data_IF_462060185769
#
_entry.id   IF_462060185769
#
_cell.length_a   1.000
_cell.length_b   1.000
_cell.length_c   1.000
_cell.angle_alpha   90.00
_cell.angle_beta   90.00
_cell.angle_gamma   90.00
#
_symmetry.space_group_name_H-M   'P 1'
#
loop_
_entity.id
_entity.type
_entity.pdbx_description
1 polymer ?
#
# COMPACT_ATOMS: atom_id res chain seq x y z
N UNK A 1 -0.47 -11.82 -59.99
CA UNK A 1 0.05 -10.85 -58.50
C UNK A 1 -1.57 -10.75 -57.63
N UNK A 2 -1.52 -10.98 -56.88
CA UNK A 2 -2.33 -10.83 -55.74
C UNK A 2 -2.82 -11.64 -54.42
N UNK A 3 -1.55 -11.77 -53.63
CA UNK A 3 -1.32 -12.08 -52.13
C UNK A 3 -2.40 -12.33 -51.73
N UNK A 4 -3.21 -13.57 -50.94
CA UNK A 4 -4.44 -13.53 -50.67
C UNK A 4 -3.76 -12.79 -48.35
N UNK A 5 -4.56 -11.80 -48.24
CA UNK A 5 -4.55 -11.24 -47.21
C UNK A 5 -4.62 -12.56 -46.05
N UNK A 6 -3.45 -12.05 -44.48
CA UNK A 6 -3.37 -12.79 -43.78
C UNK A 6 -4.29 -12.04 -42.94
N UNK A 7 -5.22 -12.81 -42.35
CA UNK A 7 -6.31 -12.46 -41.01
C UNK A 7 -5.86 -12.44 -39.80
N UNK A 8 -5.31 -11.47 -39.12
CA UNK A 8 -4.76 -11.39 -38.11
C UNK A 8 -5.12 -11.72 -36.62
N UNK A 9 -5.00 -13.13 -36.61
CA UNK A 9 -5.69 -13.58 -35.01
C UNK A 9 -4.57 -13.14 -33.96
N UNK A 10 -5.01 -11.98 -33.28
CA UNK A 10 -4.37 -11.27 -32.16
C UNK A 10 -5.40 -10.27 -31.34
N UNK A 11 -6.39 -10.62 -30.75
CA UNK A 11 -7.29 -10.49 -29.58
C UNK A 11 -7.88 -11.22 -28.82
N UNK A 12 -6.79 -12.06 -28.09
CA UNK A 12 -7.74 -12.51 -26.99
C UNK A 12 -6.44 -12.57 -26.13
N UNK A 13 -6.19 -11.43 -25.12
CA UNK A 13 -5.65 -11.45 -24.05
C UNK A 13 -6.82 -10.55 -23.14
N UNK A 14 -8.32 -10.98 -23.35
CA UNK A 14 -8.93 -10.38 -21.93
C UNK A 14 -9.51 -12.00 -21.26
N UNK A 15 -8.69 -12.18 -20.22
CA UNK A 15 -9.28 -13.26 -19.87
C UNK A 15 -8.11 -13.57 -18.50
N UNK A 16 -8.71 -12.43 -17.77
CA UNK A 16 -8.36 -12.60 -16.41
C UNK A 16 -8.57 -11.44 -15.35
N UNK A 17 -9.40 -10.45 -15.56
CA UNK A 17 -9.78 -9.23 -14.57
C UNK A 17 -11.06 -10.24 -14.15
N UNK A 18 -11.18 -11.68 -14.17
CA UNK A 18 -12.34 -11.84 -13.48
C UNK A 18 -12.10 -12.39 -11.34
N UNK A 19 -12.22 -11.40 -11.09
CA UNK A 19 -12.46 -12.09 -9.08
C UNK A 19 -11.08 -11.96 -8.95
N UNK A 20 -10.33 -11.00 -8.67
CA UNK A 20 -9.12 -10.58 -8.05
C UNK A 20 -9.82 -10.36 -6.45
N UNK A 21 -9.82 -10.85 -5.70
CA UNK A 21 -10.30 -11.07 -4.54
C UNK A 21 -8.77 -10.20 -3.45
N UNK A 22 -8.23 -9.28 -3.23
CA UNK A 22 -7.84 -8.66 -2.71
C UNK A 22 -7.96 -8.74 -1.24
N UNK A 23 -6.70 -9.42 -0.35
CA UNK A 23 -6.92 -9.23 1.21
C UNK A 23 -6.98 -8.14 1.18
N UNK A 24 -7.29 -7.50 2.96
CA UNK A 24 -7.19 -5.91 3.16
C UNK A 24 -6.00 -5.12 3.09
N UNK A 25 -5.84 -4.35 2.41
CA UNK A 25 -4.35 -3.44 1.93
C UNK A 25 -4.39 -2.10 3.25
N UNK A 26 -3.87 -2.52 4.12
CA UNK A 26 -3.85 -1.34 4.93
C UNK A 26 -2.77 -0.34 5.14
N UNK A 27 -2.68 0.62 5.12
CA UNK A 27 -2.03 2.13 4.89
C UNK A 27 -1.64 2.84 6.19
N UNK A 28 -0.46 2.90 6.40
CA UNK A 28 0.43 3.78 7.60
C UNK A 28 1.23 4.57 7.18
N UNK A 29 2.49 5.07 8.52
CA UNK A 29 3.17 6.02 8.01
C UNK A 29 4.50 5.26 9.26
N UNK A 30 5.58 4.58 8.87
CA UNK A 30 6.73 4.30 9.53
C UNK A 30 7.93 5.49 9.49
N UNK A 31 8.76 5.78 10.54
CA UNK A 31 9.28 6.72 11.01
C UNK A 31 10.67 6.64 11.63
N UNK A 32 11.59 6.56 10.84
CA UNK A 32 12.89 5.91 11.48
C UNK A 32 14.06 5.81 10.41
N UNK A 33 15.23 6.01 11.25
CA UNK A 33 15.42 7.37 12.23
C UNK A 33 15.90 8.54 11.13
N UNK A 34 15.58 8.53 9.51
CA UNK A 34 16.12 10.13 8.92
C UNK A 34 14.31 9.90 7.80
N UNK A 35 13.64 8.99 7.81
CA UNK A 35 12.78 9.60 7.17
C UNK A 35 10.92 9.11 7.46
N UNK A 36 10.14 9.66 6.87
CA UNK A 36 9.16 9.48 7.07
C UNK A 36 8.39 8.39 5.80
N UNK A 37 8.16 7.57 5.84
CA UNK A 37 8.01 6.32 5.18
C UNK A 37 6.64 5.84 5.09
N UNK A 38 6.21 5.97 3.98
CA UNK A 38 4.29 5.63 3.46
C UNK A 38 4.57 4.05 3.61
N UNK A 39 3.60 3.57 3.83
CA UNK A 39 3.89 1.85 4.55
C UNK A 39 2.38 1.37 3.67
N UNK A 40 2.42 0.36 3.25
CA UNK A 40 1.32 -0.82 3.41
C UNK A 40 1.04 -2.33 3.40
N UNK A 41 0.54 -3.00 4.22
CA UNK A 41 0.52 -4.27 4.63
C UNK A 41 -0.73 -4.63 4.69
N UNK A 42 -0.61 -6.26 4.08
CA UNK A 42 -2.10 -7.39 4.28
C UNK A 42 -1.45 -8.26 4.53
N UNK A 43 -2.97 -9.47 4.92
CA UNK A 43 -3.96 -8.47 5.42
C UNK A 43 -4.40 -7.74 6.38
N UNK A 44 -3.37 -7.70 7.18
CA UNK A 44 -3.37 -7.26 9.03
C UNK A 44 -3.93 -6.40 9.01
N UNK A 45 -5.09 -6.37 10.08
CA UNK A 45 -5.47 -5.02 10.33
C UNK A 45 -5.42 -4.40 11.67
N UNK A 46 -5.07 -3.99 12.38
CA UNK A 46 -4.63 -3.63 13.68
C UNK A 46 -5.76 -2.79 14.21
N UNK A 47 -6.54 -3.30 15.35
CA UNK A 47 -7.62 -2.76 16.22
C UNK A 47 -7.69 -2.67 17.35
N UNK A 48 -6.24 -2.46 18.03
CA UNK A 48 -5.50 -2.37 19.26
C UNK A 48 -4.38 -1.62 19.02
N UNK A 49 -4.07 -0.45 19.74
CA UNK A 49 -2.57 0.22 20.22
C UNK A 49 -1.59 -0.79 20.46
N UNK A 50 -1.93 -2.00 21.11
CA UNK A 50 -0.81 -3.20 21.44
C UNK A 50 -0.29 -3.98 19.52
N UNK A 51 -1.17 -3.87 19.17
CA UNK A 51 -1.04 -4.47 17.59
C UNK A 51 -0.17 -4.02 17.24
N UNK A 52 -0.15 -2.31 17.05
CA UNK A 52 0.63 -1.53 16.16
C UNK A 52 1.91 -1.54 16.80
N UNK A 53 2.15 -2.06 18.31
CA UNK A 53 3.39 -1.79 19.19
C UNK A 53 3.90 -3.06 18.44
N UNK A 54 3.46 -4.13 18.47
CA UNK A 54 3.92 -5.49 17.90
C UNK A 54 4.38 -5.30 16.73
N UNK A 55 3.70 -4.46 15.84
CA UNK A 55 4.11 -4.23 14.48
C UNK A 55 5.66 -3.45 14.26
N UNK A 56 5.40 -2.27 15.30
CA UNK A 56 6.88 -1.86 15.48
C UNK A 56 8.36 -2.39 16.01
N UNK A 57 8.07 -2.69 16.98
CA UNK A 57 8.94 -3.70 18.21
C UNK A 57 9.36 -4.82 17.38
N UNK A 58 8.15 -5.64 16.45
CA UNK A 58 9.31 -7.11 15.37
C UNK A 58 10.23 -6.22 14.55
N UNK A 59 10.37 -4.68 14.26
CA UNK A 59 10.67 -4.54 13.38
C UNK A 59 10.37 -4.41 12.26
N UNK A 60 8.92 -5.36 12.01
CA UNK A 60 8.56 -5.64 10.35
C UNK A 60 9.20 -7.15 10.01
N UNK A 61 10.49 -7.80 10.98
CA UNK A 61 10.44 -8.97 11.12
C UNK A 61 10.78 -9.93 11.74
N UNK A 62 8.88 -10.02 11.64
CA UNK A 62 9.34 -11.84 11.71
C UNK A 62 9.73 -12.54 10.50
N UNK A 63 10.78 -13.86 11.07
CA UNK A 63 11.39 -14.26 10.23
C UNK A 63 10.62 -14.80 9.27
N UNK A 64 10.46 -14.59 7.42
CA UNK A 64 10.02 -15.27 6.44
C UNK A 64 8.68 -13.79 5.70
N UNK A 65 8.41 -13.26 6.81
CA UNK A 65 7.59 -12.00 5.99
C UNK A 65 7.99 -10.41 6.16
N UNK A 66 8.20 -9.23 4.80
CA UNK A 66 8.07 -8.15 4.91
C UNK A 66 6.45 -8.10 4.83
N UNK A 67 6.45 -7.56 6.44
CA UNK A 67 4.56 -7.41 6.53
C UNK A 67 4.18 -6.05 5.75
N UNK A 68 5.26 -5.54 5.54
CA UNK A 68 5.06 -3.82 5.08
C UNK A 68 5.59 -3.98 3.62
N UNK A 69 5.20 -3.05 2.87
CA UNK A 69 5.76 -2.45 1.37
C UNK A 69 5.89 -0.89 1.46
N UNK A 70 6.68 -0.38 1.54
CA UNK A 70 7.39 1.25 1.84
C UNK A 70 6.66 1.43 0.10
N UNK A 71 5.73 2.17 -0.25
CA UNK A 71 4.97 3.11 -0.79
C UNK A 71 5.98 4.13 -1.34
N UNK A 72 6.39 4.69 -0.64
CA UNK A 72 7.18 5.74 -0.32
C UNK A 72 8.18 5.99 0.50
N UNK A 73 9.33 7.00 0.18
CA UNK A 73 10.67 6.80 1.48
C UNK A 73 10.63 8.39 1.26
N UNK A 74 10.36 9.29 2.12
CA UNK A 74 10.73 10.65 2.39
C UNK A 74 12.24 10.20 2.82
N UNK A 75 13.27 10.56 2.15
CA UNK A 75 14.29 10.56 2.05
C UNK A 75 14.74 12.05 1.33
N UNK A 76 15.92 12.12 1.37
CA UNK A 76 16.81 13.34 0.61
C UNK A 76 17.05 13.25 -0.26
N UNK A 77 16.64 11.72 -1.40
CA UNK A 77 16.70 11.90 -3.23
C UNK A 77 15.25 11.10 -3.65
N UNK A 78 13.92 11.22 -2.70
CA UNK A 78 13.01 10.57 -3.58
C UNK A 78 11.84 12.23 -3.54
N UNK A 79 11.62 11.95 -4.87
CA UNK A 79 10.82 13.42 -5.04
C UNK A 79 9.27 12.71 -5.61
N UNK A 80 9.08 11.52 -5.57
CA UNK A 80 7.52 11.05 -6.47
C UNK A 80 6.47 11.38 -5.56
N UNK A 81 5.11 11.54 -5.85
CA UNK A 81 4.37 11.89 -5.44
C UNK A 81 3.92 10.65 -4.51
N UNK A 82 3.35 10.67 -3.02
CA UNK A 82 2.82 9.13 -2.80
C UNK A 82 1.30 9.02 -4.01
N UNK A 83 0.38 9.50 -4.48
CA UNK A 83 -0.43 9.40 -4.94
C UNK A 83 -0.38 9.15 -6.02
N UNK A 84 -0.39 8.36 -7.02
CA UNK A 84 -0.49 7.66 -8.21
C UNK A 84 0.79 7.16 -8.71
N UNK A 85 1.31 7.29 -7.70
CA UNK A 85 2.69 6.22 -7.73
C UNK A 85 2.50 4.94 -7.69
N UNK A 86 2.61 4.02 -8.66
CA UNK A 86 2.35 3.04 -8.71
C UNK A 86 3.42 1.83 -7.12
N UNK A 87 2.95 0.73 -6.63
CA UNK A 87 3.52 0.26 -5.73
C UNK A 87 3.27 -1.78 -5.71
N UNK A 88 3.99 -2.60 -5.30
CA UNK A 88 3.29 -4.06 -5.46
C UNK A 88 3.24 -4.50 -3.83
N UNK A 89 2.26 -5.35 -3.28
CA UNK A 89 2.36 -5.60 -2.24
C UNK A 89 2.23 -7.36 -2.46
N UNK A 90 2.77 -8.04 -1.29
CA UNK A 90 2.75 -9.38 -1.18
C UNK A 90 1.46 -9.63 0.23
N UNK A 91 0.66 -10.62 0.11
CA UNK A 91 -0.15 -10.69 1.14
C UNK A 91 0.81 -11.69 1.83
N UNK A 92 0.67 -11.72 3.31
CA UNK A 92 1.22 -12.80 3.58
C UNK A 92 0.93 -13.92 4.45
N UNK A 93 -0.95 -13.65 4.48
CA UNK A 93 -1.66 -14.85 4.03
C UNK A 93 -1.63 -15.91 3.01
N UNK A 94 -1.60 -15.11 2.04
CA UNK A 94 -1.62 -16.04 0.38
C UNK A 94 -0.10 -16.23 -0.28
N UNK A 95 0.46 -15.64 -0.02
CA UNK A 95 1.89 -14.94 -0.60
C UNK A 95 1.89 -14.93 -2.19
N UNK A 96 0.86 -14.00 -2.29
CA UNK A 96 0.23 -13.65 -3.44
C UNK A 96 0.74 -12.34 -3.74
N UNK A 97 1.12 -11.93 -4.70
CA UNK A 97 1.85 -10.51 -4.87
C UNK A 97 0.89 -9.89 -5.92
N UNK A 98 0.07 -8.45 -5.60
CA UNK A 98 -0.24 -7.93 -6.24
C UNK A 98 0.75 -6.81 -6.78
N UNK A 99 0.62 -6.48 -7.96
CA UNK A 99 1.21 -5.41 -8.78
C UNK A 99 0.86 -3.91 -9.43
N UNK A 100 1.52 -3.25 -9.67
CA UNK A 100 1.02 -1.70 -9.81
C UNK A 100 -0.39 -1.65 -9.40
N UNK A 101 -0.34 -1.60 -8.05
CA UNK A 101 -1.51 -0.34 -7.39
C UNK A 101 -1.04 0.67 -7.19
N UNK A 102 -1.62 1.69 -6.97
CA UNK A 102 -1.31 3.10 -6.69
C UNK A 102 -2.55 3.45 -5.81
N UNK A 103 -2.40 4.76 -4.88
CA UNK A 103 -2.82 4.94 -3.40
C UNK A 103 -3.95 6.08 -4.32
N UNK A 104 -4.64 6.07 -4.36
CA UNK A 104 -5.53 7.20 -4.64
C UNK A 104 -6.27 8.17 -3.81
N UNK A 105 -5.89 9.71 -3.81
CA UNK A 105 -5.99 10.71 -2.66
C UNK A 105 -7.27 11.47 -2.76
N UNK A 106 -7.47 12.26 -2.00
CA UNK A 106 -8.55 13.76 -1.81
C UNK A 106 -8.22 14.73 -2.80
N UNK A 107 -6.47 14.85 -2.87
CA UNK A 107 -5.87 15.64 -3.49
C UNK A 107 -4.84 15.43 -4.34
N UNK A 108 -4.07 15.44 -5.16
CA UNK A 108 -2.64 14.69 -5.71
C UNK A 108 -1.49 15.82 -5.74
N UNK A 109 -2.29 16.90 -5.63
CA UNK A 109 -1.05 18.48 -5.00
C UNK A 109 -1.02 18.13 -4.20
N UNK A 110 -0.19 17.35 -3.11
CA UNK A 110 0.30 17.33 -1.64
C UNK A 110 1.57 17.77 -1.61
N UNK A 111 1.85 18.34 -1.04
CA UNK A 111 3.52 18.76 -0.69
C UNK A 111 4.21 17.69 -0.65
N UNK A 112 5.26 17.71 -0.52
CA UNK A 112 6.25 16.66 -0.69
C UNK A 112 6.59 16.41 0.76
N UNK A 113 6.14 16.95 1.99
CA UNK A 113 6.03 16.42 3.36
C UNK A 113 4.71 16.37 3.91
N UNK A 114 4.05 16.80 3.17
CA UNK A 114 2.31 16.51 3.97
C UNK A 114 2.13 15.19 3.24
N UNK A 115 1.30 14.74 4.29
CA UNK A 115 0.65 13.49 4.62
C UNK A 115 -0.89 13.41 3.87
N UNK A 116 -1.05 12.60 2.83
CA UNK A 116 -2.27 12.08 2.04
C UNK A 116 -2.92 12.13 2.57
N UNK A 117 -4.41 12.47 2.41
CA UNK A 117 -5.78 11.57 2.93
C UNK A 117 -6.06 10.78 1.47
N UNK A 118 -5.94 9.87 2.23
CA UNK A 118 -6.29 8.15 1.01
C UNK A 118 -7.76 8.16 1.08
N UNK A 119 -8.60 7.69 -0.34
CA UNK A 119 -9.88 7.22 -0.41
C UNK A 119 -9.33 6.30 -0.96
N UNK A 120 -8.78 5.87 -1.72
CA UNK A 120 -8.59 4.03 -2.21
C UNK A 120 -7.29 3.40 -2.50
N UNK A 121 -7.60 2.32 -2.97
CA UNK A 121 -6.16 1.35 -3.73
C UNK A 121 -6.97 1.04 -5.32
N UNK A 122 -6.12 1.91 -5.78
CA UNK A 122 -6.51 1.33 -7.70
C UNK A 122 -5.99 0.45 -8.16
N UNK A 123 -6.00 -0.01 -8.93
CA UNK A 123 -5.28 -1.13 -10.17
C UNK A 123 -4.80 -0.35 -11.04
N UNK A 124 -3.64 0.24 -11.68
CA UNK A 124 -2.86 1.06 -12.32
C UNK A 124 -3.24 0.38 -14.26
N UNK A 125 -3.56 -0.52 -13.69
CA UNK A 125 -3.56 -1.27 -15.80
C UNK A 125 -5.16 -0.55 -15.99
N UNK A 126 -6.14 -1.28 -15.13
CA UNK A 126 -7.72 -1.16 -15.21
C UNK A 126 -7.85 0.33 -14.73
N UNK A 127 -7.56 1.12 -13.99
CA UNK A 127 -8.08 2.39 -13.58
C UNK A 127 -9.43 2.10 -12.42
N UNK A 128 -9.22 0.74 -11.62
CA UNK A 128 -10.75 0.37 -11.37
C UNK A 128 -10.13 0.47 -9.88
N UNK A 129 -11.39 0.62 -8.60
CA UNK A 129 -10.62 0.87 -7.35
C UNK A 129 -11.06 -0.95 -7.11
N UNK A 130 -9.92 -0.76 -6.51
CA UNK A 130 -9.38 -2.53 -6.04
C UNK A 130 -10.02 -2.57 -4.31
N UNK A 131 -9.81 -1.37 -3.68
CA UNK A 131 -10.36 -1.19 -1.98
C UNK A 131 -10.59 0.35 -1.69
N UNK A 132 -11.68 0.49 -1.11
CA UNK A 132 -12.18 2.00 -0.37
C UNK A 132 -11.02 2.24 1.00
N UNK A 133 -10.66 3.20 1.34
CA UNK A 133 -9.76 3.64 2.10
C UNK A 133 -10.60 4.37 2.60
N UNK A 134 -10.43 4.19 4.40
CA UNK A 134 -11.53 5.22 5.25
C UNK A 134 -10.08 5.82 6.62
N UNK A 135 -10.19 6.78 7.29
CA UNK A 135 -9.47 6.81 8.17
C UNK A 135 -9.21 5.74 9.49
N UNK A 136 -8.28 5.10 9.64
CA UNK A 136 -7.91 3.98 10.75
C UNK A 136 -8.98 4.18 12.38
N UNK A 137 -9.18 3.34 12.75
CA UNK A 137 -10.04 3.72 14.29
C UNK A 137 -9.38 2.41 15.11
N UNK A 138 -9.18 2.85 16.12
CA UNK A 138 -8.25 1.86 16.75
C UNK A 138 -8.81 2.08 18.44
N UNK A 139 -8.50 0.91 19.14
CA UNK A 139 -8.99 0.94 20.33
C UNK A 139 -7.85 1.79 21.39
N UNK A 140 -7.55 3.11 21.26
CA UNK A 140 -6.28 3.57 22.01
C UNK A 140 -5.49 4.23 21.39
N UNK A 141 -4.61 4.47 21.22
CA UNK A 141 -3.29 5.50 20.02
C UNK A 141 -3.71 4.25 18.81
N UNK A 142 -3.70 5.23 17.68
CA UNK A 142 -3.28 4.32 16.15
C UNK A 142 -1.44 4.91 16.04
N UNK A 143 -0.60 5.05 17.44
CA UNK A 143 0.50 5.10 17.24
C UNK A 143 1.46 4.42 18.27
N UNK A 144 2.26 3.53 17.33
CA UNK A 144 3.44 3.12 18.55
C UNK A 144 5.00 3.40 18.17
N UNK A 145 5.32 3.59 19.57
CA UNK A 145 7.15 4.04 19.43
C UNK A 145 8.03 2.86 19.54
N UNK A 146 8.98 2.49 18.60
CA UNK A 146 9.10 1.58 18.59
C UNK A 146 11.09 1.82 19.07
N UNK A 147 11.19 3.02 19.43
CA UNK A 147 12.33 2.74 20.14
C UNK A 147 12.18 3.92 21.24
N UNK A 148 13.19 4.19 21.76
CA UNK A 148 13.35 4.62 23.06
C UNK A 148 13.49 7.04 22.60
N UNK A 149 13.77 7.21 21.37
CA UNK A 149 13.95 7.90 20.45
C UNK A 149 12.45 8.64 20.54
N UNK A 150 12.89 9.67 20.41
CA UNK A 150 10.79 10.29 20.12
C UNK A 150 10.67 10.38 18.76
N UNK A 151 9.75 10.09 18.12
CA UNK A 151 9.80 10.57 16.65
C UNK A 151 9.99 8.78 15.98
N UNK A 152 10.20 7.88 16.21
CA UNK A 152 10.30 6.40 16.25
C UNK A 152 9.43 5.48 16.24
N UNK A 153 8.61 5.24 15.14
CA UNK A 153 7.44 4.59 15.23
C UNK A 153 6.59 4.15 14.09
N UNK A 154 5.35 3.73 14.48
CA UNK A 154 4.48 2.93 13.89
C UNK A 154 3.29 3.89 13.54
N UNK A 155 2.80 3.98 12.52
CA UNK A 155 1.38 4.94 12.40
C UNK A 155 0.11 3.97 11.65
N UNK A 156 -0.90 3.57 12.24
CA UNK A 156 -2.03 3.12 11.50
C UNK A 156 -2.47 4.41 10.93
N UNK A 157 -2.90 4.32 10.11
CA UNK A 157 -3.54 5.65 9.50
C UNK A 157 -5.14 5.67 8.56
N UNK A 158 -5.07 4.18 8.14
CA UNK A 158 -6.28 3.64 6.55
C UNK A 158 -6.41 2.13 6.99
N UNK A 159 -7.98 2.32 7.15
CA UNK A 159 -8.44 0.82 6.62
C UNK A 159 -8.54 0.59 5.46
N UNK A 160 -8.52 -0.34 4.47
CA UNK A 160 -9.18 -0.56 3.64
C UNK A 160 -9.94 -1.62 3.00
N UNK A 161 -10.54 -2.01 2.82
CA UNK A 161 -11.34 -3.03 2.37
C UNK A 161 -12.42 -2.99 0.65
N UNK A 162 -12.39 -3.83 0.29
CA UNK A 162 -13.66 -4.25 -0.98
C UNK A 162 -14.63 -4.17 -0.91
#
# INVERSE_FOLDING_TARGET
>A
MQLSTLIGASFLAMASAQNTSYPPINLGYFSYPHGNQFIAWSPFTPTRTQEIEEVCDTYGAIKGTATWTSIRSYNTYVFDPICRNPFNITSDETGETYYNLEVACVDDNIELQGRPEVTAIVDVATNKTVQTCVPAVVEGENYSSCSTYRGQGVQFSFACSS
#
